data_IF_741082787384
#
_entry.id   IF_741082787384
#
_cell.length_a   1.000
_cell.length_b   1.000
_cell.length_c   1.000
_cell.angle_alpha   90.00
_cell.angle_beta   90.00
_cell.angle_gamma   90.00
#
_symmetry.space_group_name_H-M   'P 1'
#
loop_
_entity.id
_entity.type
_entity.pdbx_description
1 polymer ?
#
# COMPACT_ATOMS: atom_id res chain seq x y z
N UNK A 1 3.11 16.03 -10.12
CA UNK A 1 3.40 16.48 -11.83
C UNK A 1 3.17 15.28 -12.58
N UNK A 2 4.55 14.19 -12.28
CA UNK A 2 4.44 13.05 -13.59
C UNK A 2 3.59 12.24 -14.20
N UNK A 3 2.52 11.87 -12.69
CA UNK A 3 1.50 10.58 -13.52
C UNK A 3 0.48 11.80 -14.09
N UNK A 4 0.04 12.93 -14.03
CA UNK A 4 -0.88 14.00 -14.65
C UNK A 4 -0.83 14.66 -15.43
N UNK A 5 1.13 15.08 -15.84
CA UNK A 5 1.55 16.37 -16.75
C UNK A 5 0.89 17.48 -15.86
N UNK A 6 0.90 17.59 -14.61
CA UNK A 6 0.25 18.95 -14.34
C UNK A 6 1.47 20.10 -14.27
N UNK A 7 1.03 21.60 -14.46
CA UNK A 7 1.85 22.29 -14.00
C UNK A 7 2.13 22.46 -12.47
N UNK A 8 2.96 23.25 -12.36
CA UNK A 8 3.37 23.43 -10.82
C UNK A 8 1.97 23.60 -9.73
N UNK A 9 1.84 23.53 -8.22
CA UNK A 9 0.86 23.45 -7.90
C UNK A 9 1.67 23.43 -6.00
N UNK A 10 1.08 24.26 -5.17
CA UNK A 10 1.91 24.24 -3.74
C UNK A 10 1.26 23.20 -2.93
N UNK A 11 2.70 22.98 -2.51
CA UNK A 11 2.67 21.95 -1.28
C UNK A 11 1.38 22.41 -0.15
N UNK A 12 -0.05 21.15 -0.28
CA UNK A 12 -0.65 21.30 0.98
C UNK A 12 -2.05 21.94 0.25
N UNK A 13 -1.96 22.63 -0.79
CA UNK A 13 -3.24 23.31 -1.08
C UNK A 13 -4.11 22.03 -2.41
N UNK A 14 -5.07 21.16 -1.70
CA UNK A 14 -5.80 20.14 -2.37
C UNK A 14 -6.15 21.11 -3.62
N UNK A 15 -7.04 22.30 -3.59
CA UNK A 15 -7.72 23.07 -4.41
C UNK A 15 -6.96 23.33 -5.58
N UNK A 16 -5.79 23.71 -5.70
CA UNK A 16 -4.90 24.09 -7.10
C UNK A 16 -4.53 22.85 -7.88
N UNK A 17 -4.41 21.67 -7.20
CA UNK A 17 -3.90 20.73 -7.40
C UNK A 17 -5.52 20.02 -8.31
N UNK A 18 -6.93 20.17 -8.02
CA UNK A 18 -7.52 19.72 -8.79
C UNK A 18 -8.02 20.43 -9.55
N UNK A 19 -7.89 22.28 -9.90
CA UNK A 19 -8.13 22.87 -10.53
C UNK A 19 -7.15 22.63 -11.66
N UNK A 20 -5.80 22.24 -11.61
CA UNK A 20 -5.07 21.86 -12.31
C UNK A 20 -5.77 20.20 -13.20
N UNK A 21 -6.00 19.30 -12.42
CA UNK A 21 -7.12 18.03 -13.12
C UNK A 21 -7.83 18.67 -13.64
N UNK A 22 -9.07 19.29 -13.62
CA UNK A 22 -9.83 19.96 -13.70
C UNK A 22 -9.45 20.39 -15.07
N UNK A 23 -8.10 21.07 -15.33
CA UNK A 23 -8.38 21.63 -16.81
C UNK A 23 -7.63 20.93 -18.05
N UNK A 24 -6.90 19.68 -17.17
CA UNK A 24 -5.92 18.63 -17.90
C UNK A 24 -7.21 17.30 -18.82
N UNK A 25 -7.94 16.97 -17.70
CA UNK A 25 -9.48 16.53 -18.03
C UNK A 25 -10.46 17.38 -18.86
N UNK A 26 -10.53 18.66 -18.82
CA UNK A 26 -11.87 19.03 -19.89
C UNK A 26 -12.73 19.44 -18.84
N UNK A 27 -12.68 18.71 -17.74
CA UNK A 27 -13.91 19.51 -16.50
C UNK A 27 -14.34 21.04 -16.24
N UNK A 28 -14.56 21.55 -17.08
CA UNK A 28 -15.13 23.09 -17.17
C UNK A 28 -16.55 22.90 -17.06
N UNK A 29 -17.24 23.51 -16.07
CA UNK A 29 -18.90 23.72 -16.31
C UNK A 29 -19.40 24.77 -16.90
N UNK A 30 -20.73 24.93 -16.61
CA UNK A 30 -21.20 26.50 -17.32
C UNK A 30 -20.46 27.61 -16.67
N UNK A 31 -20.37 28.35 -17.37
CA UNK A 31 -19.79 29.88 -16.97
C UNK A 31 -18.04 29.80 -16.51
N UNK A 32 -17.58 28.76 -16.96
CA UNK A 32 -16.10 28.52 -16.92
C UNK A 32 -15.50 28.16 -15.60
N UNK A 33 -16.40 27.21 -14.87
CA UNK A 33 -15.98 27.39 -13.50
C UNK A 33 -15.44 25.56 -13.28
N UNK A 34 -14.50 25.52 -12.50
CA UNK A 34 -13.62 24.18 -12.70
C UNK A 34 -14.14 23.17 -12.19
N UNK A 35 -14.94 22.08 -12.30
CA UNK A 35 -15.63 21.11 -11.71
C UNK A 35 -14.78 20.38 -10.92
N UNK A 36 -14.17 20.68 -9.79
CA UNK A 36 -13.39 19.95 -8.38
C UNK A 36 -13.49 18.58 -8.08
N UNK A 37 -15.18 18.47 -8.29
CA UNK A 37 -16.03 17.02 -7.88
C UNK A 37 -15.44 16.01 -8.68
N UNK A 38 -15.89 16.32 -9.94
CA UNK A 38 -15.12 15.49 -11.25
C UNK A 38 -13.90 15.32 -10.67
N UNK A 39 -13.20 16.19 -10.77
CA UNK A 39 -11.66 15.70 -11.10
C UNK A 39 -11.20 14.92 -9.77
N UNK A 40 -11.55 15.25 -8.46
CA UNK A 40 -11.43 14.24 -7.72
C UNK A 40 -12.01 12.70 -7.46
N UNK A 41 -13.08 12.95 -8.62
CA UNK A 41 -13.57 11.58 -8.67
C UNK A 41 -12.58 10.61 -9.41
N UNK A 42 -11.88 11.19 -10.66
CA UNK A 42 -11.14 10.34 -11.51
C UNK A 42 -9.90 10.18 -10.73
N UNK A 43 -9.72 10.94 -9.79
CA UNK A 43 -8.36 11.04 -8.87
C UNK A 43 -8.63 9.54 -8.02
N UNK A 44 -10.24 9.67 -7.92
CA UNK A 44 -10.21 8.39 -6.45
C UNK A 44 -10.05 7.10 -7.27
N UNK A 45 -10.87 7.31 -8.69
CA UNK A 45 -11.11 6.00 -9.31
C UNK A 45 -9.45 5.61 -9.82
N UNK A 46 -8.85 6.58 -10.42
CA UNK A 46 -7.41 5.70 -11.09
C UNK A 46 -6.60 5.11 -9.63
N UNK A 47 -6.91 6.09 -8.04
CA UNK A 47 -6.37 5.40 -7.06
C UNK A 47 -7.07 4.00 -7.08
N UNK A 48 -8.43 3.64 -7.06
CA UNK A 48 -8.64 2.22 -6.60
C UNK A 48 -8.27 0.98 -7.42
N UNK A 49 -8.41 1.76 -8.92
CA UNK A 49 -7.99 0.63 -9.95
C UNK A 49 -6.10 0.14 -9.70
N UNK A 50 -5.39 1.36 -8.81
CA UNK A 50 -3.89 1.27 -8.58
C UNK A 50 -3.67 1.77 -9.78
N UNK A 51 -4.02 2.95 -10.69
CA UNK A 51 -2.73 3.45 -11.41
C UNK A 51 -1.62 4.01 -11.04
N UNK A 52 -1.80 4.54 -9.40
CA UNK A 52 -0.76 4.95 -8.68
C UNK A 52 -0.46 3.79 -8.07
N UNK A 53 1.20 3.41 -8.11
CA UNK A 53 1.73 2.46 -7.41
C UNK A 53 1.84 2.92 -6.10
N UNK A 54 1.30 1.81 -5.14
CA UNK A 54 0.77 1.51 -3.98
C UNK A 54 1.62 1.86 -3.47
N UNK A 55 1.68 3.03 -2.67
CA UNK A 55 2.60 3.49 -2.09
C UNK A 55 2.38 3.41 -0.07
N UNK A 56 1.36 2.88 -0.35
CA UNK A 56 1.29 2.01 1.34
C UNK A 56 2.06 1.40 1.76
N UNK A 57 3.27 1.69 2.38
CA UNK A 57 3.89 1.01 3.09
C UNK A 57 3.28 1.74 4.38
N UNK A 58 3.04 0.05 5.19
CA UNK A 58 2.22 -0.51 6.63
C UNK A 58 3.08 0.90 7.39
N UNK A 59 2.64 1.81 8.03
CA UNK A 59 2.49 2.53 9.13
C UNK A 59 3.97 2.07 10.36
N UNK A 60 5.17 2.51 9.72
CA UNK A 60 6.08 1.38 10.23
C UNK A 60 7.41 1.63 9.15
N UNK A 61 6.93 1.45 8.16
CA UNK A 61 8.17 1.31 6.83
C UNK A 61 8.68 2.23 6.06
N UNK A 62 8.16 3.76 6.54
CA UNK A 62 8.46 4.96 6.07
C UNK A 62 10.26 5.65 6.35
N UNK A 63 11.22 4.44 7.02
CA UNK A 63 12.51 4.35 7.35
C UNK A 63 13.47 3.86 6.61
N UNK A 64 14.49 3.99 5.77
CA UNK A 64 15.30 2.97 5.72
C UNK A 64 16.14 3.09 7.03
N UNK A 65 15.47 2.75 7.98
CA UNK A 65 16.47 3.35 9.54
C UNK A 65 17.60 2.23 9.29
N UNK A 66 18.55 2.29 9.12
CA UNK A 66 19.52 1.53 10.17
C UNK A 66 19.36 1.57 11.74
N UNK A 67 17.99 1.56 12.22
CA UNK A 67 18.19 1.58 13.53
C UNK A 67 19.01 1.26 14.00
N UNK A 68 19.16 2.20 15.23
CA UNK A 68 20.05 1.61 16.29
C UNK A 68 19.59 0.58 17.23
N UNK A 69 18.18 0.59 17.50
CA UNK A 69 17.68 -0.96 17.52
C UNK A 69 17.58 -2.19 17.26
N UNK A 70 18.04 -1.91 15.66
CA UNK A 70 18.64 -3.32 15.60
C UNK A 70 19.85 -3.96 15.87
N UNK A 71 20.76 -3.41 16.26
CA UNK A 71 22.29 -3.30 16.57
C UNK A 71 21.88 -3.93 18.38
N UNK A 72 20.89 -3.30 19.33
CA UNK A 72 20.23 -3.64 20.82
C UNK A 72 19.71 -5.01 20.13
N UNK A 73 18.67 -5.36 19.29
CA UNK A 73 18.48 -6.59 18.64
C UNK A 73 19.32 -7.40 18.72
N UNK A 74 20.53 -8.11 17.73
CA UNK A 74 21.35 -8.50 17.45
C UNK A 74 21.95 -8.88 18.89
N UNK A 75 22.48 -7.71 19.52
CA UNK A 75 23.24 -8.44 20.64
C UNK A 75 22.35 -9.36 21.48
N UNK A 76 21.00 -8.71 21.61
CA UNK A 76 19.95 -9.85 22.77
C UNK A 76 20.11 -11.38 22.08
N UNK A 77 19.91 -11.54 20.03
CA UNK A 77 20.00 -12.77 19.43
C UNK A 77 21.08 -13.95 19.66
N UNK A 78 20.89 -15.17 20.35
CA UNK A 78 22.12 -16.12 20.10
C UNK A 78 22.32 -16.12 18.87
N UNK A 79 23.83 -16.42 18.85
CA UNK A 79 24.12 -16.72 17.07
C UNK A 79 24.01 -18.21 16.80
N UNK A 80 23.63 -18.60 15.71
CA UNK A 80 23.03 -19.97 15.16
C UNK A 80 23.68 -21.04 15.28
N UNK A 81 25.08 -20.86 15.43
CA UNK A 81 26.48 -21.79 16.13
C UNK A 81 25.51 -22.37 17.69
N UNK A 82 25.38 -21.39 18.52
CA UNK A 82 25.02 -21.41 19.97
C UNK A 82 23.79 -22.20 19.79
N UNK A 83 22.83 -21.81 19.48
CA UNK A 83 21.74 -22.58 18.81
C UNK A 83 21.73 -23.66 18.85
N UNK A 84 22.81 -24.43 18.31
CA UNK A 84 22.38 -25.76 17.92
C UNK A 84 23.62 -26.63 19.36
N UNK A 85 24.28 -25.79 19.51
CA UNK A 85 24.40 -26.61 21.20
C UNK A 85 23.80 -26.25 22.60
N UNK A 86 22.86 -25.64 22.04
CA UNK A 86 21.87 -24.99 23.40
C UNK A 86 21.15 -26.24 23.28
N UNK A 87 20.56 -26.67 24.44
CA UNK A 87 19.97 -27.92 24.88
C UNK A 87 18.47 -27.16 25.41
N UNK A 88 18.18 -26.36 25.42
CA UNK A 88 17.06 -25.54 25.62
C UNK A 88 16.53 -25.32 24.45
N UNK A 89 16.97 -25.16 22.94
CA UNK A 89 16.31 -24.78 21.67
C UNK A 89 16.51 -25.67 21.13
N UNK A 90 15.78 -26.09 20.22
CA UNK A 90 16.02 -26.84 18.90
C UNK A 90 15.83 -26.13 17.69
N UNK A 91 16.27 -26.40 17.03
CA UNK A 91 16.60 -25.71 15.94
C UNK A 91 15.26 -26.31 14.86
N UNK A 92 14.98 -25.51 14.08
CA UNK A 92 13.36 -25.97 13.51
C UNK A 92 13.74 -25.84 12.06
N UNK A 93 14.23 -26.55 11.06
CA UNK A 93 14.45 -26.72 9.45
C UNK A 93 13.06 -26.75 8.86
N UNK A 94 12.46 -25.37 8.40
CA UNK A 94 11.30 -25.21 7.90
C UNK A 94 11.74 -25.82 6.54
N UNK A 95 10.93 -26.98 6.19
CA UNK A 95 10.60 -27.35 4.77
C UNK A 95 9.69 -26.85 3.74
N UNK A 96 10.12 -26.19 2.67
CA UNK A 96 8.95 -25.58 1.67
C UNK A 96 7.86 -26.71 1.28
N UNK A 97 6.78 -26.09 1.88
CA UNK A 97 5.85 -27.20 1.81
C UNK A 97 5.03 -27.31 0.66
N UNK A 98 4.35 -27.82 -0.06
CA UNK A 98 3.40 -27.46 -1.17
C UNK A 98 2.76 -26.20 -1.07
N UNK A 99 2.47 -25.09 -2.01
CA UNK A 99 1.63 -24.25 -2.24
C UNK A 99 0.28 -24.88 -2.23
N UNK A 100 0.03 -24.40 -1.46
CA UNK A 100 -1.94 -25.04 -1.18
C UNK A 100 -2.26 -24.09 -2.22
N UNK A 101 -3.00 -24.95 -3.28
CA UNK A 101 -3.75 -24.31 -4.29
C UNK A 101 -5.66 -24.41 -4.00
N UNK A 102 -5.54 -23.93 -2.68
CA UNK A 102 -7.28 -23.86 -2.83
C UNK A 102 -7.77 -22.87 -3.66
N UNK A 103 -8.75 -23.38 -3.88
CA UNK A 103 -9.28 -22.25 -5.54
C UNK A 103 -10.61 -21.55 -4.52
N UNK A 104 -10.66 -20.43 -4.84
CA UNK A 104 -11.42 -19.43 -3.75
C UNK A 104 -12.31 -19.32 -4.94
N UNK A 105 -13.99 -19.73 -4.43
CA UNK A 105 -14.70 -19.80 -4.92
C UNK A 105 -15.85 -18.80 -4.56
N UNK A 106 -15.63 -17.71 -5.83
CA UNK A 106 -15.64 -16.76 -5.60
C UNK A 106 -17.50 -16.43 -5.57
N UNK A 107 -18.28 -17.26 -6.31
CA UNK A 107 -19.47 -17.14 -6.98
C UNK A 107 -20.41 -18.19 -5.97
N UNK A 108 -19.81 -19.19 -5.00
CA UNK A 108 -20.32 -20.08 -3.98
C UNK A 108 -22.01 -19.03 -3.65
N UNK A 109 -22.88 -19.63 -3.80
CA UNK A 109 -24.09 -18.82 -3.41
C UNK A 109 -24.04 -19.33 -1.92
N UNK A 110 -24.10 -18.09 -0.68
CA UNK A 110 -23.89 -18.78 0.85
C UNK A 110 -25.29 -19.34 1.19
N UNK A 111 -25.04 -20.70 1.52
CA UNK A 111 -26.20 -21.36 2.19
C UNK A 111 -26.52 -20.94 3.65
N UNK A 112 -26.91 -19.42 3.68
CA UNK A 112 -27.47 -19.79 5.05
C UNK A 112 -28.37 -20.93 5.71
N UNK A 113 -27.83 -21.83 6.36
CA UNK A 113 -28.91 -22.44 6.78
C UNK A 113 -29.60 -22.28 7.71
N UNK A 114 -31.05 -22.31 7.01
CA UNK A 114 -31.75 -22.23 7.78
C UNK A 114 -32.82 -23.36 8.11
N UNK A 115 -32.09 -23.47 9.85
CA UNK A 115 -32.93 -24.08 10.85
C UNK A 115 -33.88 -22.93 11.68
#
# INVERSE_FOLDING_TARGET
MLAYSLPGFSKGDPTSFLAGMARVSGLIKKRGILDHAGAAHIVLIDWSIGKFARYTMPPGTSAPSSSADDERILVTLKRRKELRKAKDVKLVRLQPGEAKRREVLLDDIWCADEE
#
